data_IF_644331177363
#
_entry.id   IF_644331177363
#
_cell.length_a   1.000
_cell.length_b   1.000
_cell.length_c   1.000
_cell.angle_alpha   90.00
_cell.angle_beta   90.00
_cell.angle_gamma   90.00
#
_symmetry.space_group_name_H-M   'P 1'
#
loop_
_entity.id
_entity.type
_entity.pdbx_description
1 polymer ?
#
# COMPACT_ATOMS: atom_id res chain seq x y z
N UNK A 1 17.54 15.68 0.80
CA UNK A 1 16.36 15.65 1.27
C UNK A 1 16.30 14.82 2.64
N UNK A 2 15.47 14.87 3.67
CA UNK A 2 15.60 14.55 5.07
C UNK A 2 13.81 14.78 5.06
N UNK A 3 13.53 13.04 6.10
CA UNK A 3 12.08 13.06 6.33
C UNK A 3 12.18 12.72 7.23
N UNK A 4 11.01 13.44 8.57
CA UNK A 4 11.04 13.57 9.56
C UNK A 4 9.51 13.69 10.27
N UNK A 5 9.47 13.11 11.40
CA UNK A 5 7.78 13.53 12.44
C UNK A 5 7.66 15.10 11.80
N UNK A 6 6.07 15.26 11.65
CA UNK A 6 5.55 16.06 11.97
C UNK A 6 5.52 16.75 13.61
N UNK A 7 5.84 18.24 13.60
CA UNK A 7 5.32 18.84 15.20
C UNK A 7 4.39 20.02 14.88
N UNK A 8 3.70 20.26 16.19
CA UNK A 8 2.96 21.44 15.87
C UNK A 8 3.28 22.27 15.22
N UNK A 9 4.62 23.00 15.73
CA UNK A 9 5.29 23.79 14.72
C UNK A 9 5.03 24.00 13.13
N UNK A 10 5.01 23.10 12.73
CA UNK A 10 5.09 22.48 11.29
C UNK A 10 3.79 22.84 10.66
N UNK A 11 2.41 23.32 11.33
CA UNK A 11 1.12 23.79 11.11
C UNK A 11 1.33 24.77 9.63
N UNK A 12 1.69 25.75 9.50
CA UNK A 12 1.84 26.73 8.95
C UNK A 12 2.34 26.18 6.97
N UNK A 13 3.44 25.13 7.15
CA UNK A 13 4.01 24.69 6.20
C UNK A 13 3.01 23.80 5.61
N UNK A 14 2.24 22.43 6.72
CA UNK A 14 1.72 21.52 5.99
C UNK A 14 0.54 22.41 5.52
N UNK A 15 -0.72 23.06 5.89
CA UNK A 15 -1.26 24.11 5.42
C UNK A 15 -1.01 24.30 4.31
N UNK A 16 -0.53 25.26 4.22
CA UNK A 16 0.45 25.44 2.61
C UNK A 16 0.67 24.64 1.88
N UNK A 17 1.39 23.43 1.89
CA UNK A 17 1.74 22.56 0.89
C UNK A 17 0.41 22.00 0.43
N UNK A 18 -0.61 21.56 1.26
CA UNK A 18 -2.11 21.35 1.25
C UNK A 18 -2.65 22.06 0.18
N UNK A 19 -2.86 23.43 0.49
CA UNK A 19 -3.64 24.36 -0.29
C UNK A 19 -3.01 24.42 -1.82
N UNK A 20 -1.52 24.69 -1.65
CA UNK A 20 -0.73 24.49 -2.94
C UNK A 20 -1.33 23.53 -3.94
N UNK A 21 -1.41 22.45 -3.36
CA UNK A 21 -0.73 21.19 -3.58
C UNK A 21 -2.38 20.59 -4.33
N UNK A 22 -3.61 20.72 -3.82
CA UNK A 22 -4.92 20.57 -4.10
C UNK A 22 -5.30 21.99 -4.84
N UNK A 23 -4.87 23.34 -5.23
CA UNK A 23 -5.04 24.43 -5.94
C UNK A 23 -5.03 23.98 -7.19
N UNK A 24 -3.97 23.26 -7.39
CA UNK A 24 -3.04 22.71 -8.92
C UNK A 24 -3.63 21.41 -8.87
N UNK A 25 -4.01 20.22 -8.14
CA UNK A 25 -4.19 19.18 -8.52
C UNK A 25 -5.98 18.17 -9.10
N UNK A 26 -6.56 19.72 -8.02
CA UNK A 26 -7.80 19.06 -8.13
C UNK A 26 -9.03 20.18 -8.93
N UNK A 27 -9.75 20.67 -9.64
CA UNK A 27 -11.04 21.15 -9.96
C UNK A 27 -12.09 21.73 -8.73
N UNK A 28 -11.45 22.56 -7.81
CA UNK A 28 -12.07 22.99 -7.09
C UNK A 28 -12.25 24.31 -6.57
N UNK A 29 -13.09 24.74 -6.40
CA UNK A 29 -12.99 26.21 -5.94
C UNK A 29 -12.29 26.55 -4.87
N UNK A 30 -11.12 27.77 -4.74
CA UNK A 30 -10.46 28.07 -3.84
C UNK A 30 -11.06 28.30 -2.51
N UNK A 31 -12.23 28.97 -2.52
CA UNK A 31 -12.64 29.14 -1.05
C UNK A 31 -12.99 27.47 -0.25
N UNK A 32 -13.36 26.74 -1.45
CA UNK A 32 -14.49 25.41 -0.77
C UNK A 32 -12.49 25.34 -0.38
N UNK A 33 -11.25 24.53 -1.03
CA UNK A 33 -10.21 24.26 -0.59
C UNK A 33 -9.55 25.25 0.40
N UNK A 34 -9.70 26.45 0.72
CA UNK A 34 -9.46 27.24 1.91
C UNK A 34 -10.05 26.77 3.02
N UNK A 35 -11.64 26.28 3.07
CA UNK A 35 -12.39 26.27 4.19
C UNK A 35 -12.05 24.47 4.46
N UNK A 36 -11.34 23.78 3.47
CA UNK A 36 -11.16 22.69 3.43
C UNK A 36 -9.70 22.11 4.36
N UNK A 37 -8.83 23.09 3.71
CA UNK A 37 -7.51 22.86 4.48
C UNK A 37 -7.50 23.34 6.27
N UNK A 38 -8.28 24.70 6.43
CA UNK A 38 -8.48 24.96 7.43
C UNK A 38 -9.40 23.89 8.67
N UNK A 39 -10.34 23.80 7.87
CA UNK A 39 -11.50 21.96 8.40
C UNK A 39 -10.59 21.12 8.79
N UNK A 40 -9.51 20.67 8.16
CA UNK A 40 -8.65 19.47 8.39
C UNK A 40 -7.05 20.11 9.21
N UNK A 41 -6.95 21.20 8.90
CA UNK A 41 -5.13 21.55 9.45
C UNK A 41 -5.41 22.48 10.41
N UNK A 42 -6.94 23.29 10.60
CA UNK A 42 -6.95 24.48 11.42
C UNK A 42 -6.16 24.47 12.86
N UNK A 43 -6.42 25.04 14.06
CA UNK A 43 -5.55 24.62 14.59
C UNK A 43 -5.66 24.04 15.88
N UNK A 44 -7.05 23.54 16.19
CA UNK A 44 -7.59 22.48 17.09
C UNK A 44 -7.25 21.18 16.08
N UNK A 45 -7.68 21.21 14.88
CA UNK A 45 -7.83 20.27 14.29
C UNK A 45 -6.28 19.32 13.97
N UNK A 46 -5.40 20.14 13.35
CA UNK A 46 -3.97 19.35 13.62
C UNK A 46 -3.52 18.81 15.11
N UNK A 47 -3.66 19.71 16.02
CA UNK A 47 -3.42 18.71 17.37
C UNK A 47 -4.09 17.37 17.64
N UNK A 48 -5.14 17.62 17.38
CA UNK A 48 -5.68 16.22 17.24
C UNK A 48 -4.93 14.91 16.05
N UNK A 49 -4.75 15.62 14.90
CA UNK A 49 -4.13 14.72 13.70
C UNK A 49 -2.61 14.20 14.25
N UNK A 50 -2.06 15.13 14.64
CA UNK A 50 -0.77 14.58 15.11
C UNK A 50 -0.94 13.82 16.72
N UNK A 51 -1.70 13.81 17.23
CA UNK A 51 -2.40 12.60 18.36
C UNK A 51 -2.72 10.94 17.73
N UNK A 52 -3.50 11.23 16.49
CA UNK A 52 -4.18 10.00 16.22
C UNK A 52 -3.63 9.69 14.93
N UNK A 53 -2.70 10.35 14.02
CA UNK A 53 -2.15 9.97 12.61
C UNK A 53 -1.16 9.91 12.90
N UNK A 54 -0.19 9.59 11.94
CA UNK A 54 1.75 9.84 11.31
C UNK A 54 1.21 10.64 10.29
N UNK A 55 2.31 11.67 10.53
CA UNK A 55 2.58 12.97 9.74
C UNK A 55 4.12 12.75 10.02
N UNK A 56 4.55 12.45 8.52
CA UNK A 56 5.71 13.01 7.87
C UNK A 56 5.70 14.03 6.82
N UNK A 57 7.05 14.26 6.94
CA UNK A 57 7.40 15.45 6.39
C UNK A 57 8.60 14.95 5.59
N UNK A 58 9.02 15.50 4.38
CA UNK A 58 9.72 16.12 3.44
C UNK A 58 10.43 16.86 3.46
N UNK A 59 11.60 17.12 4.27
CA UNK A 59 12.29 18.69 4.35
C UNK A 59 13.63 19.08 2.65
N UNK A 60 13.67 19.66 2.30
CA UNK A 60 14.72 19.84 1.05
C UNK A 60 15.17 21.49 1.29
N UNK A 61 16.74 21.33 1.99
CA UNK A 61 17.35 22.64 1.91
C UNK A 61 16.77 23.42 3.41
N UNK A 62 16.48 22.49 4.62
CA UNK A 62 15.99 22.80 5.44
C UNK A 62 13.92 22.91 5.51
N UNK A 63 13.28 23.33 4.54
CA UNK A 63 12.40 23.68 4.62
C UNK A 63 11.24 22.40 4.04
N UNK A 64 10.00 22.01 4.82
CA UNK A 64 9.30 21.70 3.94
C UNK A 64 8.49 21.28 3.09
N UNK A 65 8.81 20.43 2.10
CA UNK A 65 8.11 20.53 0.63
C UNK A 65 7.19 19.89 0.23
N UNK A 66 6.89 18.51 1.14
CA UNK A 66 5.95 17.61 1.41
C UNK A 66 5.53 17.04 2.45
N UNK A 67 4.41 15.96 2.38
CA UNK A 67 3.83 15.65 3.71
C UNK A 67 3.15 14.16 3.27
N UNK A 68 3.00 13.33 4.24
CA UNK A 68 2.05 12.66 4.12
C UNK A 68 1.38 12.53 5.44
N UNK A 69 0.26 12.09 5.43
CA UNK A 69 -1.00 11.62 6.53
C UNK A 69 -1.22 10.06 6.64
N UNK A 70 -1.03 9.29 7.53
CA UNK A 70 -1.41 7.67 7.64
C UNK A 70 -1.70 7.67 9.11
N UNK A 71 -2.67 6.36 9.26
CA UNK A 71 -3.22 5.50 10.18
C UNK A 71 -3.04 4.01 10.08
N UNK A 72 -2.88 3.36 11.27
CA UNK A 72 -2.98 2.00 11.24
C UNK A 72 -5.06 2.04 12.08
N UNK A 73 -5.18 1.20 10.92
CA UNK A 73 -6.79 0.55 11.60
C UNK A 73 -6.60 -0.56 12.52
N UNK A 74 -6.84 -0.44 13.66
CA UNK A 74 -6.51 -1.56 13.75
C UNK A 74 -7.26 -2.89 14.39
N UNK A 75 -8.37 -2.72 13.98
CA UNK A 75 -9.45 -3.49 13.67
C UNK A 75 -9.77 -4.53 12.69
N UNK A 76 -8.88 -3.97 11.10
CA UNK A 76 -8.47 -4.34 9.73
C UNK A 76 -7.33 -4.62 9.66
N UNK A 77 -6.09 -4.15 10.26
CA UNK A 77 -4.76 -4.32 10.33
C UNK A 77 -4.48 -4.06 8.66
N UNK A 78 -5.24 -2.87 8.69
CA UNK A 78 -5.19 -1.52 7.20
C UNK A 78 -4.08 -0.52 7.60
N UNK A 79 -3.20 -0.18 7.03
CA UNK A 79 -2.82 0.93 6.89
C UNK A 79 -3.21 1.62 6.02
N UNK A 80 -3.85 3.53 6.32
CA UNK A 80 -3.92 4.09 5.39
C UNK A 80 -3.44 5.28 5.10
N UNK A 81 -2.79 5.51 3.55
CA UNK A 81 -2.49 6.72 3.38
C UNK A 81 -3.49 7.75 3.10
N UNK A 82 -3.79 8.30 4.18
CA UNK A 82 -4.79 9.49 3.95
C UNK A 82 -4.22 10.52 3.20
N UNK A 83 -3.42 10.82 3.07
CA UNK A 83 -2.76 11.86 2.20
C UNK A 83 -1.36 11.64 1.68
N UNK A 84 -0.83 12.61 0.70
CA UNK A 84 0.19 12.63 0.58
C UNK A 84 0.33 13.61 -0.87
N UNK A 85 1.24 14.93 -0.15
CA UNK A 85 1.00 15.67 -0.72
C UNK A 85 2.22 16.77 -1.10
N UNK A 86 3.00 17.03 -2.42
CA UNK A 86 4.02 17.49 -2.79
C UNK A 86 3.72 19.05 -2.90
N UNK A 87 4.47 19.61 -2.73
CA UNK A 87 4.73 21.10 -3.19
C UNK A 87 4.76 21.35 -4.37
N UNK A 88 3.74 21.93 -5.12
CA UNK A 88 3.64 22.29 -6.63
C UNK A 88 5.16 22.09 -7.38
N UNK A 89 6.07 23.10 -6.80
CA UNK A 89 6.96 23.72 -7.20
C UNK A 89 8.55 22.65 -7.09
N UNK A 90 7.85 21.40 -6.11
CA UNK A 90 8.96 20.55 -5.87
C UNK A 90 8.54 19.17 -6.55
N UNK A 91 7.35 19.12 -7.40
CA UNK A 91 6.88 17.91 -7.84
C UNK A 91 7.82 17.13 -9.23
N UNK A 92 7.93 16.24 -9.25
CA UNK A 92 8.67 15.77 -10.61
C UNK A 92 10.52 15.64 -10.15
N UNK A 93 10.22 15.91 -8.82
CA UNK A 93 11.77 15.36 -8.37
C UNK A 93 12.08 14.11 -7.88
N UNK A 94 11.42 13.35 -7.73
CA UNK A 94 11.14 11.82 -6.93
C UNK A 94 10.72 11.74 -5.23
N UNK A 95 10.30 13.28 -4.57
CA UNK A 95 10.40 13.12 -3.10
C UNK A 95 8.71 12.36 -3.06
N UNK A 96 7.84 13.12 -3.89
CA UNK A 96 6.28 12.26 -3.56
C UNK A 96 6.59 10.54 -3.43
N UNK A 97 7.38 10.18 -4.15
CA UNK A 97 7.52 8.61 -4.43
C UNK A 97 8.78 8.35 -3.02
N UNK A 98 9.78 8.86 -2.36
CA UNK A 98 10.35 8.82 -1.50
C UNK A 98 9.82 8.83 -0.07
N UNK A 99 9.08 9.98 -0.04
CA UNK A 99 7.87 9.97 1.39
C UNK A 99 7.20 8.79 1.36
N UNK A 100 6.31 8.79 -0.17
CA UNK A 100 5.06 7.15 0.03
C UNK A 100 6.35 6.00 0.50
N UNK A 101 7.13 5.90 -0.10
CA UNK A 101 8.01 4.46 0.64
C UNK A 101 8.10 4.55 1.66
N UNK A 102 8.61 5.52 2.71
CA UNK A 102 9.00 6.02 3.77
C UNK A 102 7.33 6.23 5.13
N UNK A 103 6.68 6.59 4.32
CA UNK A 103 5.09 6.17 5.30
C UNK A 103 4.63 4.77 5.37
N UNK A 104 5.22 3.81 3.73
CA UNK A 104 4.28 2.73 4.00
C UNK A 104 5.65 1.90 4.89
N UNK A 105 6.98 1.91 4.65
CA UNK A 105 7.72 1.11 5.78
C UNK A 105 7.24 1.53 7.22
N UNK A 106 6.70 2.81 7.87
CA UNK A 106 6.56 3.18 8.95
C UNK A 106 5.20 2.25 9.40
N UNK A 107 4.19 2.41 8.42
CA UNK A 107 2.81 1.39 8.88
C UNK A 107 3.16 0.08 8.98
N UNK A 108 4.01 -0.37 7.66
CA UNK A 108 4.21 -2.03 8.22
C UNK A 108 5.14 -2.11 9.82
N UNK A 109 5.84 -1.06 10.03
CA UNK A 109 6.52 -0.64 11.44
C UNK A 109 5.53 -1.31 12.41
N UNK A 110 5.16 -0.49 11.89
CA UNK A 110 3.03 -0.86 13.14
C UNK A 110 2.26 -1.49 13.24
N UNK A 111 2.79 -2.14 11.86
CA UNK A 111 1.70 -3.66 12.34
C UNK A 111 0.71 -3.66 10.98
N UNK A 112 0.66 -2.55 9.81
CA UNK A 112 -0.18 -2.70 9.14
C UNK A 112 0.03 -3.94 8.07
N UNK A 113 -0.54 -4.79 7.91
CA UNK A 113 -0.96 -6.12 6.62
C UNK A 113 -0.52 -5.53 5.86
N UNK A 114 -1.39 -4.34 5.76
CA UNK A 114 -1.57 -3.81 3.59
C UNK A 114 -1.57 -2.33 3.48
N UNK A 115 -1.65 -1.68 3.05
CA UNK A 115 -1.82 -0.28 2.31
C UNK A 115 -2.67 -0.20 1.92
N UNK A 116 -3.28 0.86 2.24
CA UNK A 116 -4.96 1.38 1.22
C UNK A 116 -4.39 2.91 0.86
N UNK A 117 -4.39 3.08 -0.32
CA UNK A 117 -4.05 4.65 -0.77
C UNK A 117 -5.51 5.40 -1.34
N UNK A 118 -5.67 6.88 -0.94
CA UNK A 118 -7.06 7.26 -0.68
C UNK A 118 -6.66 8.23 -2.14
N UNK A 119 -7.63 8.36 -3.20
CA UNK A 119 -7.58 9.30 -4.28
C UNK A 119 -8.34 10.40 -4.54
N UNK A 120 -9.05 11.51 -4.63
CA UNK A 120 -10.39 11.94 -5.13
C UNK A 120 -10.61 11.58 -6.64
N UNK A 121 -11.38 11.74 -7.38
CA UNK A 121 -11.66 10.88 -8.60
C UNK A 121 -11.48 11.49 -9.03
N UNK A 122 -11.07 12.81 -9.43
CA UNK A 122 -11.36 13.71 -10.36
C UNK A 122 -9.40 13.85 -10.54
N UNK A 123 -8.69 13.29 -9.66
CA UNK A 123 -7.40 13.17 -9.65
C UNK A 123 -6.37 12.42 -10.42
N UNK A 124 -6.56 12.15 -11.49
CA UNK A 124 -5.70 11.39 -12.50
C UNK A 124 -4.35 11.01 -12.49
N UNK A 125 -3.56 12.20 -11.91
CA UNK A 125 -2.34 11.85 -11.19
C UNK A 125 -2.19 10.75 -10.20
N UNK A 126 -2.69 11.11 -9.21
CA UNK A 126 -2.78 10.17 -7.83
C UNK A 126 -2.95 9.18 -8.40
N UNK A 127 -4.33 8.62 -9.39
CA UNK A 127 -4.93 7.53 -9.94
C UNK A 127 -3.70 7.18 -10.68
N UNK A 128 -2.55 7.36 -11.03
CA UNK A 128 -1.48 6.92 -11.87
C UNK A 128 -0.56 6.42 -11.00
N UNK A 129 -0.28 7.64 -9.80
CA UNK A 129 0.83 7.25 -8.96
C UNK A 129 0.67 5.91 -8.09
N UNK A 130 -0.52 5.54 -7.63
CA UNK A 130 -1.08 4.34 -7.26
C UNK A 130 -0.98 3.30 -8.41
N UNK A 131 -1.35 2.57 -9.54
CA UNK A 131 -1.24 1.93 -10.33
C UNK A 131 0.32 1.50 -10.69
N UNK A 132 1.18 3.06 -10.91
CA UNK A 132 2.32 2.68 -11.14
C UNK A 132 3.29 1.60 -10.31
N UNK A 133 2.58 2.06 -9.11
CA UNK A 133 3.14 1.09 -7.61
C UNK A 133 2.19 -0.51 -7.06
N UNK A 134 2.03 -0.94 -8.11
CA UNK A 134 0.90 -2.16 -8.33
C UNK A 134 -0.03 -2.14 -7.33
N UNK A 135 -0.52 -0.96 -6.96
CA UNK A 135 -1.77 -0.99 -6.71
C UNK A 135 -3.32 -1.07 -7.56
N UNK A 136 -4.25 -1.90 -6.83
CA UNK A 136 -5.37 -1.88 -7.63
C UNK A 136 -6.99 -0.76 -6.81
N UNK A 137 -7.79 -0.73 -8.22
CA UNK A 137 -8.75 0.17 -7.51
C UNK A 137 -9.54 -0.84 -7.02
N UNK A 138 -10.10 -0.69 -6.06
CA UNK A 138 -11.07 -1.76 -4.94
C UNK A 138 -12.10 -1.57 -4.47
N UNK A 139 -12.38 0.11 -4.66
CA UNK A 139 -13.64 0.45 -3.82
C UNK A 139 -13.60 2.35 -4.28
N UNK A 140 -14.74 2.62 -4.20
CA UNK A 140 -15.37 4.24 -4.61
C UNK A 140 -15.99 4.39 -3.10
N UNK A 141 -15.41 5.53 -2.68
CA UNK A 141 -16.21 5.81 -1.05
C UNK A 141 -16.51 7.66 -1.63
N UNK A 142 -17.81 8.10 -0.73
CA UNK A 142 -18.05 9.43 -0.40
C UNK A 142 -17.67 10.21 0.46
N UNK A 143 -16.71 11.57 -0.36
CA UNK A 143 -16.53 12.39 0.89
C UNK A 143 -17.51 13.73 0.68
N UNK A 144 -17.16 14.07 2.23
CA UNK A 144 -18.11 15.83 2.45
C UNK A 144 -16.97 16.78 2.69
N UNK A 145 -16.64 17.82 1.78
CA UNK A 145 -15.57 18.68 1.76
C UNK A 145 -16.24 20.16 1.41
N UNK A 146 -15.98 20.46 2.55
CA UNK A 146 -17.38 22.21 2.62
C UNK A 146 -18.98 21.83 2.26
N UNK A 147 -19.24 20.85 2.88
CA UNK A 147 -20.78 20.98 2.39
C UNK A 147 -21.20 20.18 1.06
N UNK A 148 -20.24 19.99 0.34
CA UNK A 148 -19.86 19.51 -1.40
C UNK A 148 -19.89 18.45 -0.70
N UNK A 149 -20.10 17.35 -2.33
CA UNK A 149 -20.14 15.63 -1.90
C UNK A 149 -19.31 15.25 -3.40
N UNK A 150 -18.17 14.99 -2.94
CA UNK A 150 -16.82 14.30 -3.91
C UNK A 150 -16.54 12.73 -3.78
N UNK A 151 -16.40 12.05 -4.63
CA UNK A 151 -15.63 10.30 -4.72
C UNK A 151 -14.63 10.45 -4.20
N UNK A 152 -13.56 9.77 -3.47
CA UNK A 152 -12.34 9.49 -3.89
C UNK A 152 -12.69 7.72 -4.27
N UNK A 153 -11.39 7.34 -5.11
CA UNK A 153 -11.14 6.01 -4.83
C UNK A 153 -10.06 5.07 -4.04
N UNK A 154 -10.17 3.87 -3.95
CA UNK A 154 -9.80 3.56 -2.61
C UNK A 154 -8.61 2.37 -3.58
N UNK A 155 -7.57 2.77 -3.38
CA UNK A 155 -6.37 1.63 -4.35
C UNK A 155 -5.79 0.49 -3.05
N UNK A 156 -5.76 -0.48 -3.36
CA UNK A 156 -5.45 -1.09 -2.26
C UNK A 156 -3.98 -1.98 -2.90
N UNK A 157 -2.87 -2.53 -2.15
CA UNK A 157 -1.97 -2.59 -2.50
C UNK A 157 -1.95 -4.46 -2.97
N UNK A 158 -1.85 -5.03 -3.88
CA UNK A 158 -1.94 -6.15 -4.36
C UNK A 158 -1.02 -6.73 -3.66
N UNK A 159 0.58 -6.68 -3.39
CA UNK A 159 1.67 -6.83 -3.18
C UNK A 159 1.71 -7.01 -1.62
N UNK A 160 0.61 -6.28 -0.63
CA UNK A 160 0.44 -7.11 1.12
C UNK A 160 -0.26 -7.81 1.25
N UNK A 161 -1.43 -8.50 -0.01
CA UNK A 161 -1.91 -9.80 0.06
C UNK A 161 -1.11 -10.65 -0.17
N UNK A 162 0.19 -10.29 -0.34
CA UNK A 162 0.46 -11.16 -1.23
C UNK A 162 1.33 -12.44 -0.87
N UNK A 163 1.58 -12.10 0.79
CA UNK A 163 2.12 -13.34 1.60
C UNK A 163 1.24 -13.71 2.69
N UNK A 164 0.23 -14.33 2.33
CA UNK A 164 -0.45 -15.23 3.82
C UNK A 164 0.41 -15.60 5.06
N UNK A 165 0.15 -15.58 6.07
CA UNK A 165 0.76 -16.58 7.08
C UNK A 165 0.18 -17.34 7.07
N UNK A 166 0.91 -18.56 6.94
CA UNK A 166 0.52 -20.52 7.65
C UNK A 166 1.62 -20.61 8.50
N UNK A 167 0.71 -21.64 9.51
CA UNK A 167 1.42 -22.56 10.34
C UNK A 167 1.82 -24.14 10.04
N UNK A 168 3.02 -24.31 9.62
CA UNK A 168 3.17 -25.49 8.90
C UNK A 168 2.76 -26.54 10.37
N UNK A 169 2.97 -27.97 9.70
CA UNK A 169 2.74 -29.04 10.38
C UNK A 169 3.87 -29.23 11.23
N UNK A 170 4.71 -28.83 10.93
CA UNK A 170 5.96 -28.71 12.54
C UNK A 170 5.94 -27.71 13.42
N UNK A 171 5.46 -26.67 13.11
CA UNK A 171 4.92 -25.72 14.04
C UNK A 171 5.37 -24.44 13.21
N UNK A 172 6.32 -24.21 12.21
CA UNK A 172 6.60 -23.04 11.65
C UNK A 172 5.96 -22.14 11.16
N UNK A 173 5.46 -20.92 10.84
CA UNK A 173 5.02 -20.05 10.36
C UNK A 173 5.69 -19.79 8.99
N UNK A 174 5.02 -20.20 8.07
CA UNK A 174 5.17 -19.90 6.79
C UNK A 174 4.44 -18.94 5.65
N UNK A 175 5.41 -18.43 4.51
CA UNK A 175 4.49 -17.34 3.72
C UNK A 175 3.95 -17.53 2.61
N UNK A 176 3.08 -17.59 2.53
CA UNK A 176 2.30 -18.28 1.02
C UNK A 176 1.87 -17.06 0.12
N UNK A 177 2.82 -17.09 -1.12
CA UNK A 177 2.76 -16.03 -2.16
C UNK A 177 1.48 -16.56 -3.36
N UNK A 178 0.17 -15.47 -2.46
CA UNK A 178 -1.20 -16.12 -2.98
C UNK A 178 -1.26 -15.22 -4.42
N UNK A 179 -0.48 -14.47 -5.02
CA UNK A 179 -0.31 -13.68 -6.04
C UNK A 179 0.58 -14.58 -7.45
N UNK A 180 1.55 -15.50 -7.05
CA UNK A 180 2.61 -16.19 -7.68
C UNK A 180 1.90 -17.48 -7.87
N UNK A 181 1.39 -17.84 -9.43
CA UNK A 181 0.63 -19.00 -9.22
C UNK A 181 1.22 -20.17 -10.26
N UNK A 182 1.31 -21.44 -9.92
CA UNK A 182 1.71 -22.43 -10.48
C UNK A 182 0.71 -23.13 -11.10
N UNK A 183 0.16 -23.42 -12.20
CA UNK A 183 -0.52 -24.28 -12.88
C UNK A 183 -0.73 -25.57 -12.36
N UNK A 184 -1.96 -26.21 -11.50
CA UNK A 184 -1.92 -27.51 -11.20
C UNK A 184 -2.84 -28.65 -12.50
N UNK A 185 -3.17 -29.64 -11.96
CA UNK A 185 -4.29 -30.46 -12.42
C UNK A 185 -5.51 -29.87 -12.50
N UNK A 186 -6.18 -29.31 -11.27
CA UNK A 186 -6.99 -29.19 -10.71
C UNK A 186 -7.46 -27.78 -10.24
N UNK A 187 -6.78 -27.28 -9.50
CA UNK A 187 -6.22 -25.71 -8.65
C UNK A 187 -4.74 -25.31 -8.79
N UNK A 188 -4.45 -24.45 -9.05
CA UNK A 188 -3.27 -23.67 -9.10
C UNK A 188 -2.34 -23.89 -7.62
N UNK A 189 -1.33 -24.04 -7.58
CA UNK A 189 -0.12 -24.06 -6.89
C UNK A 189 0.81 -22.67 -6.61
N UNK A 190 0.34 -22.20 -5.11
CA UNK A 190 1.26 -20.61 -4.83
C UNK A 190 2.58 -21.37 -3.86
N UNK A 191 3.53 -20.94 -4.43
CA UNK A 191 4.72 -20.80 -3.61
C UNK A 191 5.16 -20.55 -2.07
N UNK A 192 5.81 -21.24 -1.59
CA UNK A 192 5.86 -20.63 0.07
C UNK A 192 7.27 -20.72 0.41
N UNK A 193 7.11 -19.61 1.26
CA UNK A 193 8.82 -19.11 1.77
C UNK A 193 8.94 -19.45 3.13
N UNK A 194 10.06 -19.48 3.92
CA UNK A 194 10.50 -19.79 5.00
C UNK A 194 10.06 -18.45 5.69
N UNK A 195 10.43 -17.04 4.99
CA UNK A 195 11.02 -15.63 5.04
C UNK A 195 9.99 -15.20 4.23
N UNK A 196 9.93 -13.48 4.71
CA UNK A 196 8.54 -12.72 4.29
C UNK A 196 9.39 -11.84 2.68
N UNK A 197 10.67 -11.88 3.17
CA UNK A 197 11.51 -11.80 1.68
C UNK A 197 11.81 -12.50 0.76
N UNK A 198 11.08 -13.79 0.84
CA UNK A 198 11.05 -14.57 -0.30
C UNK A 198 12.49 -15.47 -0.87
N UNK A 199 13.32 -15.25 -0.38
CA UNK A 199 15.03 -15.69 -0.09
C UNK A 199 14.47 -17.26 -0.44
N UNK A 200 14.18 -18.29 0.88
CA UNK A 200 14.06 -19.54 0.85
C UNK A 200 12.66 -19.90 0.79
N UNK A 201 12.98 -20.78 -0.25
CA UNK A 201 11.64 -21.60 -0.78
C UNK A 201 11.54 -22.94 0.14
N UNK A 202 10.07 -23.05 0.73
CA UNK A 202 9.59 -23.68 1.58
C UNK A 202 9.04 -25.30 0.74
N UNK A 203 7.95 -24.44 -0.10
CA UNK A 203 7.47 -25.94 -0.68
C UNK A 203 6.02 -25.01 -1.46
N UNK A 204 4.97 -25.58 -1.77
CA UNK A 204 4.15 -25.20 -1.84
C UNK A 204 2.53 -25.45 -1.43
N UNK A 205 1.48 -24.29 -1.60
CA UNK A 205 0.28 -24.52 -1.05
C UNK A 205 -1.07 -24.70 -2.22
N UNK A 206 -1.70 -25.52 -1.67
CA UNK A 206 -2.66 -26.13 -2.44
C UNK A 206 -3.69 -25.18 -2.88
N UNK A 207 -3.95 -24.33 -3.47
CA UNK A 207 -5.22 -23.41 -3.54
C UNK A 207 -6.76 -24.07 -3.82
N UNK A 208 -6.50 -25.30 -3.72
CA UNK A 208 -7.89 -26.63 -4.43
C UNK A 208 -8.42 -26.80 -2.76
N UNK A 209 -7.62 -27.27 -1.69
CA UNK A 209 -7.90 -27.70 -0.25
C UNK A 209 -6.97 -27.51 0.72
N UNK A 210 -6.27 -26.19 0.31
CA UNK A 210 -5.51 -25.41 1.58
C UNK A 210 -4.43 -25.65 2.13
N UNK A 211 -3.62 -27.31 1.28
CA UNK A 211 -2.76 -27.66 2.27
C UNK A 211 -1.22 -27.44 1.40
N UNK A 212 -0.44 -27.49 2.79
CA UNK A 212 0.90 -27.12 1.96
C UNK A 212 1.54 -28.75 1.59
N UNK A 213 1.55 -28.51 0.43
CA UNK A 213 2.70 -29.75 -0.63
C UNK A 213 3.98 -29.30 -0.62
N UNK A 214 4.90 -29.65 0.30
CA UNK A 214 6.11 -30.06 0.36
C UNK A 214 6.74 -30.78 0.15
N UNK A 215 6.08 -32.09 0.18
CA UNK A 215 6.90 -33.22 -0.97
C UNK A 215 6.98 -33.15 -2.09
N UNK A 216 7.79 -33.86 -2.84
CA UNK A 216 8.01 -34.23 -3.86
C UNK A 216 7.98 -35.49 -4.85
N UNK A 217 7.58 -35.80 -5.88
CA UNK A 217 7.87 -37.57 -6.25
C UNK A 217 9.32 -37.76 -6.69
N UNK A 218 9.65 -38.58 -7.02
CA UNK A 218 11.21 -38.78 -7.73
C UNK A 218 11.64 -38.32 -9.13
N UNK A 219 10.27 -37.51 -9.71
CA UNK A 219 10.73 -36.94 -10.74
C UNK A 219 10.98 -35.37 -10.39
N UNK A 220 10.79 -34.80 -8.97
CA UNK A 220 10.77 -33.36 -8.76
C UNK A 220 9.54 -32.67 -9.13
N UNK A 221 8.50 -33.83 -9.25
CA UNK A 221 6.82 -32.78 -9.19
C UNK A 221 5.95 -33.07 -7.91
N UNK A 222 5.47 -31.88 -8.15
CA UNK A 222 4.73 -31.85 -6.89
C UNK A 222 2.98 -32.45 -6.82
N UNK A 223 2.81 -32.92 -5.98
CA UNK A 223 1.76 -33.57 -5.65
C UNK A 223 1.00 -33.17 -4.31
N UNK A 224 -0.29 -32.77 -4.18
CA UNK A 224 -0.87 -32.64 -2.87
C UNK A 224 -1.20 -33.80 -2.18
N UNK A 225 -1.30 -33.82 -0.93
CA UNK A 225 -1.24 -35.05 -0.45
C UNK A 225 -3.06 -34.69 0.09
N UNK A 226 -3.54 -33.91 0.24
CA UNK A 226 -4.68 -33.88 0.85
C UNK A 226 -5.83 -33.79 -0.29
N UNK A 227 -5.66 -33.58 -1.53
CA UNK A 227 -6.41 -33.65 -2.29
C UNK A 227 -6.52 -34.22 -4.00
N UNK A 228 -4.93 -34.90 -3.77
CA UNK A 228 -4.22 -35.27 -5.12
C UNK A 228 -4.25 -34.06 -6.99
N UNK A 229 -4.29 -33.18 -6.20
CA UNK A 229 -3.93 -31.94 -7.58
C UNK A 229 -2.62 -31.84 -7.69
N UNK A 230 -1.81 -31.85 -9.04
CA UNK A 230 -0.42 -32.01 -9.53
C UNK A 230 -0.07 -31.08 -9.59
N UNK A 231 0.81 -30.36 -9.16
CA UNK A 231 1.44 -29.27 -10.11
C UNK A 231 1.96 -29.25 -11.80
N UNK A 232 1.57 -28.66 -12.51
CA UNK A 232 1.78 -29.19 -13.91
C UNK A 232 3.14 -28.50 -14.27
N UNK A 233 3.97 -28.59 -15.14
CA UNK A 233 6.03 -28.15 -15.25
C UNK A 233 5.83 -26.78 -15.85
N UNK A 234 5.88 -26.07 -15.73
CA UNK A 234 5.91 -24.75 -15.86
C UNK A 234 6.57 -25.12 -17.37
N UNK A 235 6.04 -24.57 -18.62
CA UNK A 235 6.20 -24.33 -19.97
C UNK A 235 7.22 -23.79 -20.44
N UNK A 236 8.53 -24.22 -19.88
CA UNK A 236 9.85 -23.29 -20.40
C UNK A 236 10.20 -23.54 -21.64
N UNK A 237 9.84 -23.02 -22.80
CA UNK A 237 10.43 -23.58 -24.07
C UNK A 237 11.25 -22.45 -24.45
N UNK A 238 12.53 -22.92 -24.17
CA UNK A 238 14.18 -22.88 -24.00
C UNK A 238 14.63 -22.75 -25.32
N UNK A 239 13.49 -23.68 -26.18
CA UNK A 239 14.91 -24.20 -27.74
C UNK A 239 14.43 -22.56 -28.60
N UNK A 240 15.03 -21.36 -28.64
CA UNK A 240 14.84 -20.22 -29.29
C UNK A 240 16.13 -19.26 -28.77
N UNK A 241 16.87 -19.49 -28.43
CA UNK A 241 18.24 -19.04 -28.42
C UNK A 241 19.47 -19.51 -29.58
#
# INVERSE_FOLDING_TARGET
MEIRDATADDRDAITEIARRSLETSYSLNPGTIENAVEQWYGPDAFEETLDEHDVLLAERDGEPVAFSESVVVTDGGEGDLLWLHVHPDYRGHGIGGDLFERTRERLTEEGAAYLRGRVLSDNQTGASFYEARGFERVDEEELEIDGNRYFQYIYLDAESDRLQSVVSEDGEVVYVDQLDEDAGSDAPFNPVFTDPDRETRYGYYCAGCGTLATAMDPMGRIQCSGCGNARKPTRWDASYL
#
